data_IF_049895386976
#
_entry.id   IF_049895386976
#
_cell.length_a   1.000
_cell.length_b   1.000
_cell.length_c   1.000
_cell.angle_alpha   90.00
_cell.angle_beta   90.00
_cell.angle_gamma   90.00
#
_symmetry.space_group_name_H-M   'P 1'
#
loop_
_entity.id
_entity.type
_entity.pdbx_description
1 polymer ?
#
# COMPACT_ATOMS: atom_id res chain seq x y z
N UNK A 1 2.74 -0.83 -12.05
CA UNK A 1 3.57 -0.74 -10.41
C UNK A 1 2.48 -1.41 -9.81
N UNK A 2 2.93 -2.63 -8.50
CA UNK A 2 1.63 -2.78 -7.69
C UNK A 2 1.38 -2.26 -6.47
N UNK A 3 0.25 -2.13 -5.86
CA UNK A 3 -0.12 -1.50 -4.74
C UNK A 3 -0.30 -2.61 -3.38
N UNK A 4 -0.46 -2.19 -2.51
CA UNK A 4 -0.66 -3.27 -1.43
C UNK A 4 -2.24 -3.72 -2.41
N UNK A 5 -3.09 -2.97 -2.01
CA UNK A 5 -4.45 -3.77 -1.98
C UNK A 5 -4.97 -4.68 -3.21
N UNK A 6 -3.95 -4.61 -4.61
CA UNK A 6 -3.58 -4.90 -5.75
C UNK A 6 -3.02 -6.45 -5.34
N UNK A 7 -1.85 -6.49 -4.54
CA UNK A 7 -1.14 -7.46 -4.01
C UNK A 7 -1.94 -8.27 -3.16
N UNK A 8 -2.64 -8.02 -2.00
CA UNK A 8 -3.31 -8.65 -1.56
C UNK A 8 -4.70 -9.36 -2.28
N UNK A 9 -5.17 -8.54 -3.03
CA UNK A 9 -6.41 -9.18 -3.82
C UNK A 9 -5.49 -10.62 -4.84
N UNK A 10 -4.33 -10.76 -5.37
CA UNK A 10 -3.46 -11.14 -6.03
C UNK A 10 -2.85 -12.67 -4.93
N UNK A 11 -2.48 -12.58 -3.92
CA UNK A 11 -2.38 -13.54 -3.07
C UNK A 11 -3.77 -13.87 -2.85
N UNK A 12 -4.82 -13.82 -2.31
CA UNK A 12 -6.83 -14.15 -1.92
C UNK A 12 -7.07 -14.74 -3.65
N UNK A 13 -6.66 -14.52 -4.63
CA UNK A 13 -7.12 -15.06 -5.79
C UNK A 13 -5.95 -16.64 -6.07
N UNK A 14 -5.06 -16.53 -5.65
CA UNK A 14 -3.78 -17.49 -5.61
C UNK A 14 -3.88 -18.58 -4.40
N UNK A 15 -4.25 -18.27 -3.40
CA UNK A 15 -4.53 -19.17 -2.30
C UNK A 15 -5.42 -18.87 -1.72
N UNK A 16 -6.82 -19.81 -2.16
CA UNK A 16 -8.28 -19.44 -1.88
C UNK A 16 -8.55 -19.74 -0.11
N UNK A 17 -7.37 -20.59 0.02
CA UNK A 17 -7.79 -21.47 1.98
C UNK A 17 -7.03 -19.54 3.06
N UNK A 18 -5.90 -18.91 2.40
CA UNK A 18 -5.40 -18.02 3.12
C UNK A 18 -6.86 -16.81 2.89
N UNK A 19 -7.20 -16.56 4.22
CA UNK A 19 -8.83 -16.07 4.24
C UNK A 19 -8.25 -14.22 4.84
N UNK A 20 -7.25 -13.75 5.58
CA UNK A 20 -7.00 -12.95 5.94
C UNK A 20 -5.43 -12.53 5.37
N UNK A 21 -5.56 -11.59 4.82
CA UNK A 21 -4.08 -11.25 4.19
C UNK A 21 -3.86 -9.92 4.49
N UNK A 22 -2.57 -9.40 5.18
CA UNK A 22 -2.43 -7.76 4.94
C UNK A 22 -0.78 -7.61 4.42
N UNK A 23 -0.26 -6.62 3.68
CA UNK A 23 0.63 -6.35 3.44
C UNK A 23 1.29 -4.82 3.29
N UNK A 24 2.28 -4.86 3.92
CA UNK A 24 2.77 -3.95 4.57
C UNK A 24 4.22 -3.62 4.35
N UNK A 25 4.19 -2.51 3.85
CA UNK A 25 5.53 -1.85 3.45
C UNK A 25 6.46 -1.01 4.57
N UNK A 26 7.70 -1.50 4.78
CA UNK A 26 8.55 -1.12 5.70
C UNK A 26 9.47 0.30 5.38
N UNK A 27 9.72 0.61 3.83
CA UNK A 27 10.16 1.66 3.21
C UNK A 27 11.55 0.74 3.09
N UNK A 28 12.45 0.96 2.02
CA UNK A 28 13.80 0.63 1.82
C UNK A 28 13.31 -0.79 0.69
N UNK A 29 12.44 -0.63 -0.09
CA UNK A 29 12.16 -1.99 -0.55
C UNK A 29 11.62 -3.34 0.14
N UNK A 30 11.33 -3.03 1.24
CA UNK A 30 10.58 -4.18 2.35
C UNK A 30 9.25 -4.09 2.36
N UNK A 31 9.05 -5.41 2.28
CA UNK A 31 7.47 -5.32 2.68
C UNK A 31 7.29 -6.40 3.59
N UNK A 32 6.07 -6.51 4.38
CA UNK A 32 5.50 -7.98 5.18
C UNK A 32 4.28 -8.53 4.92
N UNK A 33 3.96 -9.76 4.28
CA UNK A 33 2.96 -10.40 4.28
C UNK A 33 2.51 -10.82 5.50
N UNK A 34 1.27 -10.62 6.04
CA UNK A 34 0.69 -11.49 7.15
C UNK A 34 -0.34 -11.81 6.68
N UNK A 35 -0.41 -13.31 7.17
CA UNK A 35 -1.44 -14.20 6.65
C UNK A 35 -1.91 -15.10 7.42
N UNK A 36 -3.31 -15.52 7.52
CA UNK A 36 -4.17 -16.45 7.97
C UNK A 36 -4.67 -17.38 7.23
N UNK A 37 -4.64 -18.55 7.43
CA UNK A 37 -6.40 -19.40 7.03
C UNK A 37 -7.42 -19.16 7.49
N UNK A 38 -8.62 -20.05 7.45
CA UNK A 38 -9.95 -20.17 8.15
C UNK A 38 -9.61 -20.19 9.15
N UNK A 39 -8.97 -21.24 9.71
CA UNK A 39 -8.34 -21.75 11.21
C UNK A 39 -7.28 -20.80 11.95
N UNK A 40 -7.72 -19.60 11.19
CA UNK A 40 -6.32 -18.94 12.18
C UNK A 40 -4.98 -19.01 12.14
N UNK A 41 -4.52 -20.16 11.14
CA UNK A 41 -3.32 -20.41 11.41
C UNK A 41 -2.22 -20.40 10.05
N UNK A 42 -1.16 -19.95 9.98
CA UNK A 42 -0.64 -20.15 9.00
C UNK A 42 1.18 -20.75 9.22
N UNK A 43 0.31 -22.52 8.33
CA UNK A 43 1.41 -23.69 8.08
C UNK A 43 2.69 -23.38 7.49
N UNK A 44 3.80 -23.79 7.92
CA UNK A 44 4.99 -23.68 7.12
C UNK A 44 5.73 -23.96 5.51
N UNK A 45 4.10 -25.05 5.37
CA UNK A 45 4.48 -24.84 3.90
C UNK A 45 3.89 -23.74 3.29
N UNK A 46 2.39 -22.99 3.50
CA UNK A 46 1.48 -22.26 3.11
C UNK A 46 3.05 -20.47 2.96
N UNK A 47 3.85 -20.76 4.47
CA UNK A 47 4.83 -19.39 4.39
C UNK A 47 5.71 -20.03 3.54
N UNK A 48 6.44 -21.35 2.80
CA UNK A 48 7.12 -21.43 1.46
C UNK A 48 6.47 -20.81 0.13
N UNK A 49 5.13 -21.44 0.03
CA UNK A 49 4.04 -20.86 -1.03
C UNK A 49 4.15 -19.82 -1.13
N UNK A 50 4.10 -19.28 0.03
CA UNK A 50 3.46 -17.32 -0.04
C UNK A 50 4.70 -16.40 -0.78
N UNK A 51 6.07 -17.07 0.22
CA UNK A 51 7.44 -16.67 -0.14
C UNK A 51 7.87 -17.08 -1.72
N UNK A 52 7.56 -18.19 -2.41
CA UNK A 52 7.77 -18.26 -3.52
C UNK A 52 6.92 -17.15 -4.63
N UNK A 53 5.77 -17.63 -4.41
CA UNK A 53 4.60 -16.80 -5.01
C UNK A 53 5.07 -14.81 -4.86
N UNK A 54 5.15 -14.82 -3.54
CA UNK A 54 5.82 -12.97 -3.78
C UNK A 54 7.12 -12.79 -4.44
N UNK A 55 8.17 -13.57 -4.34
CA UNK A 55 9.15 -13.41 -5.48
C UNK A 55 8.66 -13.67 -6.81
N UNK A 56 7.80 -14.43 -7.52
CA UNK A 56 7.59 -14.36 -9.01
C UNK A 56 6.56 -13.77 -9.39
N UNK A 57 5.95 -13.38 -8.48
CA UNK A 57 4.14 -12.69 -9.18
C UNK A 57 3.95 -11.36 -8.51
N UNK A 58 5.02 -11.00 -7.90
CA UNK A 58 4.89 -9.20 -7.20
C UNK A 58 5.80 -9.01 -7.63
N UNK A 59 6.21 -7.52 -6.98
CA UNK A 59 7.14 -6.56 -6.87
C UNK A 59 8.70 -7.17 -7.12
N UNK A 60 9.20 -7.65 -8.25
CA UNK A 60 10.59 -8.59 -8.12
C UNK A 60 11.68 -7.49 -7.26
N UNK A 61 11.51 -6.02 -7.20
CA UNK A 61 12.64 -5.45 -6.73
C UNK A 61 12.11 -5.15 -4.85
N UNK A 62 11.21 -5.87 -4.60
CA UNK A 62 11.00 -5.77 -3.18
C UNK A 62 10.98 -6.88 -2.34
N UNK A 63 11.61 -7.30 -1.22
CA UNK A 63 12.33 -8.07 -0.17
C UNK A 63 10.95 -8.13 0.82
N UNK A 64 10.15 -9.55 0.13
CA UNK A 64 8.76 -10.21 0.88
C UNK A 64 9.41 -10.74 2.11
N UNK A 65 8.58 -10.27 3.50
CA UNK A 65 8.69 -11.17 4.96
C UNK A 65 7.52 -11.93 4.66
N UNK A 66 7.37 -13.18 5.37
CA UNK A 66 5.77 -13.83 5.53
C UNK A 66 5.82 -13.89 7.17
N UNK A 67 5.00 -13.60 7.66
CA UNK A 67 4.40 -13.66 9.30
C UNK A 67 2.94 -14.09 9.09
N UNK A 68 2.19 -14.87 10.53
CA UNK A 68 1.01 -14.96 10.70
C UNK A 68 0.61 -13.98 11.40
N UNK A 69 -0.93 -13.48 11.16
CA UNK A 69 -1.66 -12.85 11.05
C UNK A 69 -1.77 -11.71 12.21
N UNK A 70 -1.42 -12.35 13.93
CA UNK A 70 -1.37 -11.94 14.70
C UNK A 70 -0.62 -11.29 14.96
N UNK A 71 0.58 -10.83 14.28
CA UNK A 71 1.86 -10.19 14.48
C UNK A 71 1.83 -8.75 13.95
N UNK A 72 0.53 -8.70 13.62
CA UNK A 72 0.63 -7.10 13.04
C UNK A 72 -0.05 -6.26 14.26
N UNK A 73 -0.24 -6.67 15.17
CA UNK A 73 0.01 -5.57 16.38
C UNK A 73 1.11 -5.72 16.88
N UNK A 74 1.79 -6.61 17.08
CA UNK A 74 3.33 -6.87 17.64
C UNK A 74 4.05 -5.55 16.61
N UNK A 75 4.30 -5.80 15.60
CA UNK A 75 4.58 -4.84 14.59
C UNK A 75 3.83 -3.24 14.41
N UNK A 76 2.89 -3.21 15.49
CA UNK A 76 2.27 -2.24 14.75
C UNK A 76 1.81 -1.02 13.89
N UNK A 77 1.44 -2.60 12.94
CA UNK A 77 0.92 -2.53 11.45
C UNK A 77 -0.69 -1.89 11.57
N UNK A 78 -0.72 -0.63 10.96
CA UNK A 78 -1.94 0.25 11.18
C UNK A 78 -3.29 -0.99 10.49
N UNK A 79 -4.33 -1.09 11.61
CA UNK A 79 -5.26 -1.93 10.84
C UNK A 79 -5.97 -1.15 10.07
N UNK A 80 -6.67 -1.43 8.86
CA UNK A 80 -7.26 -0.44 7.62
C UNK A 80 -8.41 -0.98 8.15
N UNK A 81 -9.33 0.14 8.66
CA UNK A 81 -10.68 0.02 8.53
C UNK A 81 -10.80 0.34 6.64
N UNK A 82 -10.93 -0.90 5.89
CA UNK A 82 -11.42 -1.34 4.41
C UNK A 82 -12.72 -0.62 4.62
N UNK A 83 -13.47 -0.13 5.02
CA UNK A 83 -14.80 -0.01 5.08
C UNK A 83 -14.86 1.71 4.22
N UNK A 84 -13.92 2.19 4.45
CA UNK A 84 -13.78 3.96 3.99
C UNK A 84 -13.12 4.36 2.96
N UNK A 85 -12.45 3.07 2.54
CA UNK A 85 -11.96 4.18 1.39
C UNK A 85 -13.02 4.60 -0.03
N UNK A 86 -12.36 5.27 -0.83
CA UNK A 86 -13.31 5.87 -1.86
C UNK A 86 -13.37 4.87 -3.09
N UNK A 87 -14.02 4.69 -3.69
CA UNK A 87 -14.72 3.84 -4.51
C UNK A 87 -13.04 4.41 -6.14
N UNK A 88 -12.84 5.46 -6.11
CA UNK A 88 -11.62 5.81 -6.91
C UNK A 88 -10.44 5.51 -6.44
N UNK A 89 -9.90 5.54 -4.72
CA UNK A 89 -8.86 4.80 -4.30
C UNK A 89 -8.60 3.59 -4.80
N UNK A 90 -9.70 2.66 -4.44
CA UNK A 90 -9.62 1.28 -4.78
C UNK A 90 -9.55 0.79 -6.38
N UNK A 91 -10.52 1.28 -6.91
CA UNK A 91 -10.09 1.23 -8.45
C UNK A 91 -8.65 1.52 -9.30
N UNK A 92 -8.07 2.74 -8.33
CA UNK A 92 -6.88 3.07 -8.60
C UNK A 92 -5.84 1.90 -8.27
N UNK A 93 -6.01 1.46 -6.78
CA UNK A 93 -5.25 0.42 -6.18
C UNK A 93 -5.03 -0.79 -6.92
N UNK A 94 -6.23 -0.84 -7.56
CA UNK A 94 -5.86 -2.50 -8.22
C UNK A 94 -5.65 -2.22 -9.64
N UNK A 95 -5.59 -0.93 -10.33
CA UNK A 95 -4.78 -0.56 -11.37
C UNK A 95 -3.31 -0.87 -12.06
N UNK A 96 -2.98 -2.33 -12.28
CA UNK A 96 -1.67 -2.72 -12.93
C UNK A 96 -0.72 -1.37 -13.28
N UNK A 97 -1.27 -0.71 -14.40
CA UNK A 97 -0.73 -0.10 -15.55
C UNK A 97 -0.82 2.12 -14.75
N UNK A 98 -0.99 1.60 -13.51
CA UNK A 98 -1.14 3.52 -12.11
C UNK A 98 0.28 3.61 -12.40
N UNK A 99 0.55 4.64 -12.79
CA UNK A 99 2.29 5.38 -12.68
C UNK A 99 1.80 6.82 -11.75
N UNK A 100 3.12 7.57 -11.64
CA UNK A 100 3.10 8.85 -10.69
C UNK A 100 1.83 9.91 -11.76
N UNK A 101 1.68 10.09 -12.21
CA UNK A 101 0.74 10.83 -13.00
C UNK A 101 -0.74 10.09 -12.40
N UNK A 102 -1.18 8.93 -12.83
CA UNK A 102 -2.19 8.32 -12.19
C UNK A 102 -2.45 8.50 -10.80
N UNK A 103 -1.50 8.43 -10.47
CA UNK A 103 -1.31 8.73 -8.57
C UNK A 103 -1.98 10.04 -8.23
N UNK A 104 -1.14 10.99 -9.14
CA UNK A 104 -1.68 12.40 -8.74
C UNK A 104 -2.76 13.13 -8.94
N UNK A 105 -3.37 12.40 -10.13
CA UNK A 105 -4.32 12.46 -10.73
C UNK A 105 -6.06 12.27 -10.17
N UNK A 106 -5.76 11.26 -9.17
CA UNK A 106 -6.68 10.27 -8.30
C UNK A 106 -6.80 11.30 -7.22
N UNK A 107 -5.60 11.78 -6.80
CA UNK A 107 -5.92 12.41 -5.47
C UNK A 107 -6.11 13.92 -5.71
N UNK A 108 -5.96 14.26 -6.56
CA UNK A 108 -6.43 15.74 -7.44
C UNK A 108 -7.80 15.88 -7.80
N UNK A 109 -8.22 14.51 -7.64
CA UNK A 109 -10.27 14.28 -8.04
C UNK A 109 -10.74 14.70 -6.64
N UNK A 110 -10.24 14.12 -5.68
CA UNK A 110 -10.63 14.28 -3.86
C UNK A 110 -10.74 15.12 -3.84
N UNK A 111 -9.33 16.03 -3.79
CA UNK A 111 -9.11 17.41 -3.21
C UNK A 111 -9.30 18.29 -4.14
N UNK A 112 -10.77 18.53 -4.46
CA UNK A 112 -10.24 19.75 -5.87
C UNK A 112 -9.84 21.17 -5.31
N UNK A 113 -9.74 21.25 -4.47
CA UNK A 113 -9.22 22.54 -3.36
C UNK A 113 -7.51 22.96 -3.18
N UNK A 114 -6.96 22.15 -4.23
CA UNK A 114 -5.59 22.05 -3.89
C UNK A 114 -5.18 21.23 -5.16
N UNK A 115 -3.65 21.13 -5.59
CA UNK A 115 -2.88 19.90 -6.45
C UNK A 115 -1.65 19.20 -5.42
N UNK A 116 -1.84 17.79 -5.60
CA UNK A 116 -0.94 16.88 -5.63
C UNK A 116 0.35 17.08 -6.91
N UNK A 117 1.72 17.23 -6.32
CA UNK A 117 2.46 17.34 -7.73
C UNK A 117 3.75 16.60 -7.25
N UNK A 118 4.11 15.27 -8.02
CA UNK A 118 5.43 15.06 -7.81
C UNK A 118 6.32 15.57 -7.91
N UNK A 119 7.03 15.90 -6.45
CA UNK A 119 8.39 16.21 -6.29
C UNK A 119 9.94 15.40 -6.72
N UNK A 120 9.99 14.17 -6.17
CA UNK A 120 11.24 13.62 -5.89
C UNK A 120 11.22 12.27 -5.59
N UNK A 121 12.19 11.33 -5.90
CA UNK A 121 11.89 10.01 -5.58
C UNK A 121 13.09 9.66 -4.89
N UNK A 122 13.56 9.63 -3.48
CA UNK A 122 14.97 9.25 -2.88
C UNK A 122 14.72 7.74 -3.04
N UNK A 123 15.47 7.21 -3.67
CA UNK A 123 15.75 5.49 -3.83
C UNK A 123 16.61 4.73 -2.35
N UNK A 124 17.71 5.86 -1.94
CA UNK A 124 18.30 4.99 -0.76
C UNK A 124 17.42 4.92 -0.08
N UNK A 125 16.42 5.09 -0.02
CA UNK A 125 15.05 4.81 1.67
C UNK A 125 14.28 4.63 0.71
N UNK A 126 13.80 4.69 -0.22
CA UNK A 126 12.69 4.19 -1.15
C UNK A 126 11.57 5.22 -0.71
N UNK A 127 11.26 6.37 -0.96
CA UNK A 127 10.52 7.25 -0.60
C UNK A 127 10.59 8.27 -1.85
N UNK A 128 9.03 8.28 -1.98
CA UNK A 128 8.13 9.32 -2.74
C UNK A 128 7.65 10.48 -2.37
N UNK A 129 8.71 11.85 -2.67
CA UNK A 129 8.27 12.81 -1.94
C UNK A 129 7.73 13.79 -3.32
N UNK A 130 6.34 13.92 -2.77
CA UNK A 130 5.24 15.09 -2.91
C UNK A 130 4.68 16.32 -2.24
N UNK A 131 4.81 17.42 -3.59
CA UNK A 131 3.83 18.78 -2.43
C UNK A 131 2.38 18.63 -2.83
N UNK A 132 1.87 19.24 -2.02
CA UNK A 132 0.36 19.60 -2.11
C UNK A 132 0.03 21.13 -2.05
N UNK A 133 -0.08 21.65 -3.38
CA UNK A 133 -0.29 23.17 -3.13
C UNK A 133 -2.03 23.33 -3.50
N UNK A 134 -2.27 23.88 -1.80
CA UNK A 134 -3.45 24.44 -1.83
C UNK A 134 -4.43 25.70 -1.90
N UNK A 135 -5.01 26.13 -2.42
CA UNK A 135 -5.71 27.44 -2.35
C UNK A 135 -5.94 28.58 -1.42
N UNK A 136 -6.07 27.38 -0.11
CA UNK A 136 -6.47 27.41 1.39
C UNK A 136 -5.69 26.53 2.21
N UNK A 137 -6.10 27.01 3.66
CA UNK A 137 -5.01 26.31 4.51
C UNK A 137 -5.29 24.54 4.79
N UNK A 138 -5.04 23.72 4.48
CA UNK A 138 -5.10 22.34 4.47
C UNK A 138 -4.90 21.99 5.91
N UNK A 139 -6.55 21.19 6.62
CA UNK A 139 -6.76 20.96 7.85
C UNK A 139 -5.79 19.82 8.10
N UNK A 140 -5.80 19.15 9.38
CA UNK A 140 -4.77 18.13 9.58
C UNK A 140 -5.48 17.03 9.39
N UNK A 141 -6.73 17.09 9.19
CA UNK A 141 -7.69 15.66 9.16
C UNK A 141 -7.26 15.23 7.82
N UNK A 142 -7.17 16.12 6.68
CA UNK A 142 -7.17 16.29 5.01
C UNK A 142 -5.80 16.28 4.84
N UNK A 143 -4.78 16.41 6.05
CA UNK A 143 -3.47 16.37 5.89
C UNK A 143 -3.04 14.26 5.59
N UNK A 144 -4.09 14.13 7.00
CA UNK A 144 -3.76 12.47 7.43
C UNK A 144 -4.61 11.72 6.02
N UNK A 145 -5.71 12.20 5.69
CA UNK A 145 -6.39 11.51 4.46
C UNK A 145 -5.70 11.42 3.35
N UNK A 146 -5.17 12.09 2.84
CA UNK A 146 -4.24 12.23 1.86
C UNK A 146 -3.73 11.52 2.30
N UNK A 147 -2.44 11.40 2.98
CA UNK A 147 -1.63 10.65 3.09
C UNK A 147 -2.02 9.19 3.23
N UNK A 148 -3.29 8.79 3.80
CA UNK A 148 -3.78 7.78 3.85
C UNK A 148 -4.03 6.92 2.05
N UNK A 149 -4.72 7.83 2.13
CA UNK A 149 -5.00 7.76 0.33
C UNK A 149 -3.83 7.12 -0.28
N UNK A 150 -2.86 7.85 -0.09
CA UNK A 150 -1.84 7.80 -0.96
C UNK A 150 -0.90 6.50 -0.34
N UNK A 151 -1.11 6.25 0.73
CA UNK A 151 -0.34 4.56 1.43
C UNK A 151 -0.92 3.67 0.54
N UNK A 152 -2.35 3.58 0.04
CA UNK A 152 -3.09 2.64 -0.09
C UNK A 152 -3.02 2.55 -2.23
N UNK A 153 -1.88 3.31 -2.79
CA UNK A 153 -1.97 4.02 -4.31
C UNK A 153 -0.84 3.89 -4.76
N UNK A 154 0.41 3.93 -3.90
CA UNK A 154 1.52 4.29 -3.63
C UNK A 154 2.07 2.36 -4.26
N UNK A 155 3.25 2.31 -4.70
CA UNK A 155 3.64 1.20 -4.91
C UNK A 155 4.40 0.48 -3.66
N UNK A 156 3.97 -1.17 -3.54
CA UNK A 156 4.80 -1.74 -2.08
C UNK A 156 5.79 -1.52 -2.23
N UNK A 157 6.73 -1.58 -0.79
CA UNK A 157 8.17 -1.62 -0.62
C UNK A 157 8.91 0.02 -1.04
N UNK A 158 7.34 0.91 -1.48
CA UNK A 158 8.12 2.43 -1.07
C UNK A 158 6.92 2.92 0.10
N UNK A 159 7.64 4.05 0.81
CA UNK A 159 7.11 5.03 1.69
C UNK A 159 6.98 6.45 0.67
N UNK A 160 5.77 7.38 1.33
CA UNK A 160 5.60 8.33 0.73
C UNK A 160 5.59 9.51 1.73
N UNK A 161 6.18 10.45 1.48
CA UNK A 161 6.36 12.19 2.28
C UNK A 161 5.44 12.90 1.32
N UNK A 162 4.59 13.59 2.27
CA UNK A 162 3.59 14.91 1.22
C UNK A 162 4.17 16.30 2.13
N UNK A 163 4.96 17.18 1.43
CA UNK A 163 4.90 18.86 1.76
C UNK A 163 3.46 19.50 1.65
N UNK A 164 2.66 20.34 2.79
CA UNK A 164 1.74 20.79 1.91
C UNK A 164 1.87 22.07 2.30
N UNK A 165 1.73 23.16 0.81
CA UNK A 165 2.14 24.45 1.10
C UNK A 165 0.59 25.26 1.06
#
# INVERSE_FOLDING_TARGET
MGTRLLSEHLIKNHFPKIRYVRVHTHGKYAATIYAWNEDLHLLDNEIRSLKQFASEYLQPYVCFKVKSYNMIQDDHVPQVVERELPEVIIKAAMNRGLNQYGITAVINKLFSYGRLAFNSYDSAVGTIHFDFHSIMAVDESDQKLIIHYLQEIIPVGSKCDVNFH
#
